data_IF_559501509113
#
_entry.id   IF_559501509113
#
_cell.length_a   1.000
_cell.length_b   1.000
_cell.length_c   1.000
_cell.angle_alpha   90.00
_cell.angle_beta   90.00
_cell.angle_gamma   90.00
#
_symmetry.space_group_name_H-M   'P 1'
#
loop_
_entity.id
_entity.type
_entity.pdbx_description
1 polymer ?
#
# COMPACT_ATOMS: atom_id res chain seq x y z
N UNK A 1 41.82 28.54 -10.89
CA UNK A 1 41.74 27.07 -10.45
C UNK A 1 40.45 27.50 -9.21
N UNK A 2 39.64 26.30 -9.62
CA UNK A 2 38.25 27.14 -8.97
C UNK A 2 38.05 26.59 -7.86
N UNK A 3 37.37 27.37 -6.78
CA UNK A 3 36.45 27.54 -5.73
C UNK A 3 35.45 26.58 -5.82
N UNK A 4 34.95 25.84 -6.49
CA UNK A 4 33.89 24.89 -6.58
C UNK A 4 34.19 23.23 -5.77
N UNK A 5 35.66 22.83 -6.29
CA UNK A 5 36.45 21.78 -5.51
C UNK A 5 36.45 21.18 -4.66
N UNK A 6 36.33 22.22 -3.68
CA UNK A 6 36.96 22.26 -2.29
C UNK A 6 34.88 21.83 -0.92
N UNK A 7 34.25 22.42 -1.37
CA UNK A 7 33.27 22.09 -1.29
C UNK A 7 32.70 20.62 -1.27
N UNK A 8 32.92 20.29 -2.29
CA UNK A 8 32.08 18.72 -2.48
C UNK A 8 33.37 17.88 -1.83
N UNK A 9 34.80 18.13 -1.47
CA UNK A 9 35.45 16.90 -0.65
C UNK A 9 34.87 16.96 0.61
N UNK A 10 33.92 18.23 1.40
CA UNK A 10 33.85 18.40 2.79
C UNK A 10 32.61 17.77 3.20
N UNK A 11 31.53 17.63 1.97
CA UNK A 11 29.80 16.51 2.45
C UNK A 11 30.60 15.52 2.33
N UNK A 12 31.16 15.16 1.47
CA UNK A 12 31.68 13.31 1.63
C UNK A 12 32.16 12.46 3.04
N UNK A 13 32.89 13.46 3.70
CA UNK A 13 33.44 13.39 4.68
C UNK A 13 32.62 13.27 5.88
N UNK A 14 31.63 13.76 5.86
CA UNK A 14 30.34 13.55 7.25
C UNK A 14 29.33 13.02 6.72
N UNK A 15 29.38 12.23 5.50
CA UNK A 15 27.89 10.89 5.21
C UNK A 15 29.08 9.62 6.06
N UNK A 16 30.06 9.74 6.08
CA UNK A 16 30.96 8.21 5.89
C UNK A 16 31.21 8.41 8.16
N UNK A 17 30.89 9.45 8.67
CA UNK A 17 31.23 9.22 10.07
C UNK A 17 29.60 9.25 10.99
N UNK A 18 28.73 9.01 10.66
CA UNK A 18 27.65 9.16 11.29
C UNK A 18 26.94 7.76 11.12
N UNK A 19 27.24 6.48 10.83
CA UNK A 19 26.79 5.40 10.00
C UNK A 19 27.22 4.20 11.28
N UNK A 20 28.07 4.30 12.22
CA UNK A 20 28.80 3.68 13.32
C UNK A 20 28.01 3.80 14.41
N UNK A 21 27.15 4.53 14.62
CA UNK A 21 26.68 5.03 16.24
C UNK A 21 25.29 4.06 16.70
N UNK A 22 24.33 3.48 15.67
CA UNK A 22 23.21 3.05 15.65
C UNK A 22 22.94 1.81 15.68
N UNK A 23 24.11 1.22 15.66
CA UNK A 23 23.97 -0.70 16.28
C UNK A 23 24.31 -1.42 17.15
N UNK A 24 24.91 -0.36 18.11
CA UNK A 24 25.39 -0.58 19.21
C UNK A 24 24.14 -0.11 20.55
N UNK A 25 23.30 -0.17 20.49
CA UNK A 25 22.28 -0.36 21.38
C UNK A 25 20.85 -0.99 21.32
N UNK A 26 20.36 -2.05 22.05
CA UNK A 26 19.04 -3.41 22.15
C UNK A 26 19.79 -4.57 21.59
N UNK A 27 20.42 -5.16 22.77
CA UNK A 27 20.24 -7.06 23.18
C UNK A 27 20.67 -6.75 24.30
N UNK A 28 19.39 -6.53 25.38
CA UNK A 28 19.80 -7.16 26.61
C UNK A 28 18.33 -7.85 27.14
N UNK A 29 18.07 -8.74 27.48
CA UNK A 29 17.15 -8.81 29.11
C UNK A 29 15.59 -8.95 28.56
N UNK A 30 14.69 -10.42 28.85
CA UNK A 30 14.82 -11.17 29.80
C UNK A 30 13.43 -11.54 29.93
N UNK A 31 12.81 -12.43 30.58
CA UNK A 31 11.85 -13.10 31.06
C UNK A 31 10.61 -12.87 29.97
N UNK A 32 9.28 -13.98 29.64
CA UNK A 32 9.09 -15.38 31.20
C UNK A 32 7.49 -15.16 31.10
N UNK A 33 6.35 -15.23 30.62
CA UNK A 33 4.74 -15.01 31.24
C UNK A 33 4.30 -16.04 30.62
N UNK A 34 3.37 -17.01 31.26
CA UNK A 34 3.03 -18.01 31.62
C UNK A 34 0.99 -17.56 30.95
N UNK A 35 0.14 -18.22 30.11
CA UNK A 35 -1.16 -18.15 29.89
C UNK A 35 -1.51 -19.39 29.20
N UNK A 36 -2.69 -19.56 30.91
CA UNK A 36 -3.81 -20.64 30.21
C UNK A 36 -4.75 -20.29 29.15
N UNK A 37 -5.41 -21.35 28.37
CA UNK A 37 -6.73 -21.39 28.36
C UNK A 37 -7.81 -22.97 28.09
N UNK A 38 -8.06 -22.95 29.25
CA UNK A 38 -9.23 -24.34 29.16
C UNK A 38 -10.14 -23.81 28.02
N UNK A 39 -11.05 -25.34 27.84
CA UNK A 39 -11.69 -26.82 27.68
C UNK A 39 -12.21 -27.13 26.75
N UNK A 40 -12.60 -28.60 26.80
CA UNK A 40 -13.71 -29.04 27.18
C UNK A 40 -13.59 -30.83 27.08
N UNK A 41 -14.22 -31.33 27.52
CA UNK A 41 -14.33 -33.12 27.73
C UNK A 41 -15.22 -33.70 26.64
N UNK A 42 -15.19 -35.09 26.35
CA UNK A 42 -16.25 -35.41 26.19
C UNK A 42 -15.84 -37.20 27.34
N UNK A 43 -16.92 -37.78 27.38
CA UNK A 43 -17.11 -39.56 28.30
C UNK A 43 -16.92 -40.33 27.22
N UNK A 44 -16.79 -41.29 27.93
CA UNK A 44 -17.54 -43.00 27.64
C UNK A 44 -16.78 -43.73 26.91
N UNK A 45 -16.30 -45.14 27.12
CA UNK A 45 -17.29 -46.15 27.98
C UNK A 45 -16.24 -47.37 28.06
N UNK A 46 -16.41 -48.40 29.17
CA UNK A 46 -16.45 -49.69 29.85
C UNK A 46 -15.37 -50.75 29.06
N UNK A 47 -14.20 -50.95 29.61
CA UNK A 47 -14.33 -52.98 29.13
C UNK A 47 -12.69 -52.68 29.09
N UNK A 48 -11.86 -54.21 29.94
CA UNK A 48 -12.67 -54.97 30.98
C UNK A 48 -11.64 -56.18 31.03
N UNK A 49 -10.92 -56.74 31.79
CA UNK A 49 -9.66 -57.97 32.21
C UNK A 49 -8.45 -57.43 32.74
N UNK A 50 -8.35 -57.53 33.85
CA UNK A 50 -8.53 -58.68 34.40
C UNK A 50 -6.58 -58.85 34.76
N UNK A 51 -6.07 -59.43 35.91
CA UNK A 51 -4.84 -59.78 36.01
C UNK A 51 -4.07 -61.14 36.33
N UNK A 52 -3.64 -61.85 35.70
CA UNK A 52 -2.57 -62.78 36.01
C UNK A 52 -1.60 -62.91 36.57
N UNK A 53 -0.95 -62.95 37.88
CA UNK A 53 -0.12 -62.90 38.80
C UNK A 53 1.49 -62.69 38.48
N UNK A 54 1.51 -61.93 39.76
CA UNK A 54 3.48 -62.76 40.31
C UNK A 54 3.78 -63.35 39.95
N UNK A 55 4.88 -63.66 40.46
CA UNK A 55 6.29 -62.99 41.49
C UNK A 55 7.49 -63.04 41.00
N UNK A 56 8.43 -62.17 41.90
CA UNK A 56 9.61 -62.38 42.14
C UNK A 56 10.69 -62.39 41.05
N UNK A 57 11.62 -61.14 41.46
CA UNK A 57 12.63 -60.78 42.98
C UNK A 57 13.49 -60.07 42.26
N UNK A 58 13.92 -59.56 43.70
CA UNK A 58 15.10 -57.69 43.94
C UNK A 58 15.79 -56.97 43.22
N UNK A 59 15.11 -56.04 43.41
CA UNK A 59 16.32 -54.50 43.16
C UNK A 59 17.03 -54.48 44.71
N UNK A 60 18.42 -54.33 44.24
CA UNK A 60 19.20 -53.48 44.89
C UNK A 60 19.35 -52.81 43.98
N UNK A 61 19.14 -51.44 44.83
CA UNK A 61 19.34 -49.90 44.32
C UNK A 61 21.14 -49.89 44.44
N UNK A 62 21.55 -49.24 43.29
CA UNK A 62 22.67 -48.01 44.04
C UNK A 62 22.57 -46.10 42.88
N UNK A 63 22.94 -45.58 43.77
CA UNK A 63 22.65 -43.70 43.40
C UNK A 63 23.73 -43.58 42.00
N UNK A 64 23.10 -42.44 41.86
CA UNK A 64 23.74 -41.29 41.45
C UNK A 64 24.74 -41.45 40.07
N UNK A 65 24.38 -40.11 39.62
CA UNK A 65 25.53 -39.31 38.23
C UNK A 65 25.89 -39.98 37.19
N UNK A 66 24.84 -39.01 36.35
CA UNK A 66 24.88 -39.14 34.70
C UNK A 66 26.01 -38.97 33.92
N UNK A 67 26.98 -39.70 34.16
CA UNK A 67 28.20 -40.16 32.67
C UNK A 67 27.54 -40.43 31.50
N UNK A 68 28.20 -39.59 30.60
CA UNK A 68 27.62 -40.12 29.41
C UNK A 68 28.16 -41.56 28.91
N UNK A 69 26.84 -42.36 28.19
CA UNK A 69 27.51 -43.58 27.87
C UNK A 69 28.45 -43.99 27.13
N UNK A 70 29.29 -43.72 27.32
CA UNK A 70 30.72 -43.98 26.81
C UNK A 70 30.70 -45.83 26.68
N UNK A 71 31.04 -46.33 25.09
CA UNK A 71 31.20 -47.37 25.05
C UNK A 71 32.86 -47.50 25.16
N UNK A 72 32.91 -48.63 25.98
CA UNK A 72 35.07 -48.58 25.91
C UNK A 72 35.11 -49.62 25.27
N UNK A 73 36.06 -49.52 24.33
CA UNK A 73 36.13 -51.07 23.60
C UNK A 73 38.13 -51.24 23.52
N UNK A 74 38.67 -52.41 23.64
CA UNK A 74 39.57 -52.63 22.70
C UNK A 74 40.28 -52.69 21.73
N UNK A 75 41.46 -52.53 21.38
CA UNK A 75 41.86 -52.22 20.07
C UNK A 75 41.95 -53.49 19.39
N UNK A 76 41.97 -54.69 20.10
CA UNK A 76 41.33 -56.24 19.44
C UNK A 76 39.92 -56.02 19.13
N UNK A 77 39.16 -55.58 20.12
CA UNK A 77 37.32 -55.98 19.71
C UNK A 77 37.39 -54.92 18.51
N UNK A 78 37.79 -53.42 18.33
CA UNK A 78 37.90 -53.10 17.20
C UNK A 78 38.19 -53.54 16.27
N UNK A 79 39.12 -54.19 15.83
CA UNK A 79 39.62 -54.74 14.61
C UNK A 79 38.64 -55.86 14.33
N UNK A 80 38.41 -56.33 15.29
CA UNK A 80 37.43 -57.59 15.40
C UNK A 80 36.21 -57.16 14.68
N UNK A 81 35.60 -56.41 14.94
CA UNK A 81 34.54 -55.33 14.83
C UNK A 81 34.28 -54.40 13.55
N UNK A 82 35.42 -54.53 12.99
CA UNK A 82 35.81 -53.46 11.92
C UNK A 82 35.51 -52.63 12.13
N UNK A 83 35.64 -51.40 13.07
CA UNK A 83 35.81 -49.93 13.30
C UNK A 83 36.90 -49.45 12.86
N UNK A 84 36.43 -48.31 11.70
CA UNK A 84 37.66 -47.74 11.59
C UNK A 84 37.48 -45.83 11.92
N UNK A 85 38.41 -45.75 12.61
CA UNK A 85 38.44 -44.37 13.20
C UNK A 85 38.92 -43.32 12.31
N UNK A 86 38.67 -42.25 12.21
CA UNK A 86 39.45 -40.77 11.27
C UNK A 86 39.22 -39.70 11.86
N UNK A 87 40.59 -38.48 11.84
CA UNK A 87 40.33 -37.54 12.81
C UNK A 87 39.09 -36.57 11.66
N UNK A 88 38.16 -36.10 12.36
CA UNK A 88 37.03 -35.06 11.61
C UNK A 88 38.21 -34.03 11.39
N UNK A 89 38.02 -33.50 9.94
CA UNK A 89 38.86 -32.01 8.92
C UNK A 89 37.30 -31.53 8.73
N UNK A 90 38.11 -30.18 9.32
CA UNK A 90 36.73 -28.61 8.29
C UNK A 90 37.71 -29.21 7.08
N UNK A 91 36.46 -29.39 6.50
CA UNK A 91 36.38 -28.84 4.94
C UNK A 91 35.64 -28.13 4.20
N UNK A 92 36.17 -27.43 3.66
CA UNK A 92 35.46 -26.44 2.74
C UNK A 92 34.20 -27.51 1.51
N UNK A 93 33.11 -27.37 1.94
CA UNK A 93 32.35 -28.00 0.82
C UNK A 93 31.53 -27.37 0.01
N UNK A 94 31.57 -27.56 -1.62
CA UNK A 94 30.92 -26.82 -2.70
C UNK A 94 29.86 -26.93 -2.69
N UNK A 95 29.02 -26.97 -1.59
CA UNK A 95 27.22 -27.41 -2.23
C UNK A 95 26.95 -26.02 -3.16
N UNK A 96 26.99 -26.41 -4.18
CA UNK A 96 25.65 -25.57 -5.26
C UNK A 96 24.37 -25.85 -4.64
N UNK A 97 23.64 -24.74 -4.35
CA UNK A 97 22.56 -24.85 -4.01
C UNK A 97 21.81 -24.48 -5.51
N UNK A 98 21.21 -25.30 -5.97
CA UNK A 98 20.94 -24.89 -7.12
C UNK A 98 18.86 -24.67 -6.88
N UNK A 99 18.47 -23.47 -7.25
CA UNK A 99 16.89 -23.04 -6.91
C UNK A 99 16.67 -22.35 -8.47
N UNK A 100 15.45 -22.40 -8.43
CA UNK A 100 14.76 -22.00 -9.62
C UNK A 100 14.45 -20.68 -9.00
N UNK A 101 14.55 -19.32 -10.12
CA UNK A 101 13.74 -18.10 -9.58
C UNK A 101 12.91 -17.65 -10.72
N UNK A 102 12.01 -16.92 -10.38
CA UNK A 102 10.73 -16.12 -10.75
C UNK A 102 11.29 -15.10 -11.30
N UNK A 103 11.54 -14.04 -12.53
CA UNK A 103 11.57 -12.13 -12.48
C UNK A 103 10.28 -11.99 -12.48
N UNK A 104 9.97 -10.91 -11.52
CA UNK A 104 8.62 -10.74 -11.59
C UNK A 104 8.78 -8.69 -11.62
N UNK A 105 7.66 -8.54 -12.24
CA UNK A 105 7.98 -6.63 -12.31
C UNK A 105 7.81 -6.54 -10.64
N UNK A 106 8.56 -4.87 -10.35
CA UNK A 106 8.75 -4.25 -9.04
C UNK A 106 7.09 -3.59 -8.78
N UNK A 107 6.52 -4.13 -8.20
CA UNK A 107 5.26 -3.77 -7.49
C UNK A 107 5.22 -2.09 -7.25
N UNK A 108 6.02 -1.56 -6.74
CA UNK A 108 6.74 -0.44 -6.08
C UNK A 108 6.08 0.66 -8.11
N UNK A 109 6.79 -0.42 -9.08
CA UNK A 109 6.87 0.61 -10.35
C UNK A 109 5.35 0.27 -11.33
N UNK A 110 4.48 -0.54 -10.92
CA UNK A 110 3.39 -0.54 -11.65
C UNK A 110 2.15 -0.26 -10.95
N UNK A 111 1.59 0.61 -11.48
CA UNK A 111 0.01 1.11 -11.62
C UNK A 111 -1.07 0.94 -12.57
N UNK A 112 -1.90 0.59 -11.37
CA UNK A 112 -3.43 0.13 -12.19
C UNK A 112 -4.30 0.63 -12.57
N UNK A 113 -4.59 1.40 -13.89
CA UNK A 113 -5.46 2.82 -13.71
C UNK A 113 -6.43 1.97 -14.02
N UNK A 114 -7.84 2.78 -13.20
CA UNK A 114 -9.05 2.85 -13.49
C UNK A 114 -9.57 4.17 -13.45
N UNK A 115 -10.84 3.89 -14.34
CA UNK A 115 -11.50 5.27 -14.57
C UNK A 115 -12.14 5.55 -13.17
N UNK A 116 -12.41 6.63 -13.19
CA UNK A 116 -12.84 6.92 -11.34
C UNK A 116 -14.47 7.14 -11.43
N UNK A 117 -14.99 7.07 -12.91
CA UNK A 117 -16.51 6.85 -12.84
C UNK A 117 -17.03 6.27 -13.77
N UNK A 118 -18.08 5.51 -13.98
CA UNK A 118 -18.22 4.22 -15.19
C UNK A 118 -18.77 5.32 -16.26
N UNK A 119 -18.41 4.51 -17.35
CA UNK A 119 -18.57 5.26 -18.42
C UNK A 119 -18.47 3.90 -19.45
N UNK A 120 -18.90 4.63 -21.12
CA UNK A 120 -18.22 3.81 -21.83
C UNK A 120 -16.94 4.40 -23.13
N UNK A 121 -15.91 3.37 -23.15
CA UNK A 121 -15.24 3.80 -24.14
C UNK A 121 -15.41 4.50 -25.46
N UNK A 122 -14.72 5.49 -25.70
CA UNK A 122 -14.89 6.09 -26.80
C UNK A 122 -14.00 5.96 -27.97
N UNK A 123 -12.40 5.81 -27.16
CA UNK A 123 -12.03 5.44 -28.13
C UNK A 123 -10.09 5.18 -27.10
N UNK A 124 -9.36 4.56 -27.43
CA UNK A 124 -8.49 4.08 -27.18
C UNK A 124 -7.09 4.54 -27.77
N UNK A 125 -6.40 4.98 -26.88
CA UNK A 125 -5.23 5.69 -27.84
C UNK A 125 -3.73 4.93 -27.58
N UNK A 126 -3.40 4.04 -26.45
CA UNK A 126 -2.77 3.52 -26.24
C UNK A 126 -3.02 1.91 -26.20
N UNK A 127 -1.93 1.05 -26.82
CA UNK A 127 -1.85 -0.46 -26.94
C UNK A 127 -0.99 -1.03 -26.16
N UNK A 128 -1.33 -2.35 -26.36
CA UNK A 128 -0.19 -2.96 -25.13
C UNK A 128 1.46 -3.09 -25.77
N UNK A 129 2.09 -2.95 -24.95
CA UNK A 129 3.41 -2.80 -25.23
C UNK A 129 3.97 -1.16 -25.84
N UNK A 130 2.75 -0.20 -25.52
CA UNK A 130 3.75 1.05 -25.97
C UNK A 130 4.28 1.90 -24.82
N UNK A 131 5.18 2.78 -25.22
CA UNK A 131 5.85 3.61 -24.36
C UNK A 131 4.72 4.95 -23.85
N UNK A 132 4.89 4.99 -22.50
CA UNK A 132 3.22 6.33 -22.30
C UNK A 132 4.05 7.14 -21.22
N UNK A 133 4.33 8.52 -21.27
CA UNK A 133 4.85 9.36 -20.13
C UNK A 133 3.49 9.47 -18.99
N UNK A 134 3.90 9.86 -18.10
CA UNK A 134 3.47 10.99 -16.94
C UNK A 134 2.21 11.84 -17.29
N UNK A 135 1.22 11.05 -17.02
CA UNK A 135 -0.03 12.11 -17.61
C UNK A 135 -0.50 11.68 -18.34
N UNK A 136 -0.22 11.14 -19.78
CA UNK A 136 -0.32 10.76 -20.79
C UNK A 136 -2.00 10.09 -21.08
N UNK A 137 -2.58 10.54 -22.06
CA UNK A 137 -4.44 10.14 -21.97
C UNK A 137 -4.32 8.95 -23.00
N UNK A 138 -4.63 7.76 -21.98
CA UNK A 138 -4.69 6.31 -22.83
C UNK A 138 -5.69 5.95 -23.19
N UNK A 139 -7.21 6.85 -22.60
CA UNK A 139 -8.29 6.10 -22.93
C UNK A 139 -9.54 7.19 -22.60
N UNK A 140 -9.94 7.37 -23.59
CA UNK A 140 -11.61 8.62 -23.52
C UNK A 140 -12.51 8.17 -23.25
N UNK A 141 -13.25 8.22 -22.50
CA UNK A 141 -14.53 7.57 -21.78
C UNK A 141 -15.96 8.39 -22.22
N UNK A 142 -16.99 8.14 -22.55
CA UNK A 142 -17.91 9.13 -22.59
C UNK A 142 -19.33 8.34 -21.18
N UNK A 143 -19.30 9.64 -20.10
CA UNK A 143 -20.05 9.03 -19.30
C UNK A 143 -21.28 9.80 -19.09
N UNK A 144 -22.60 9.52 -18.55
CA UNK A 144 -23.72 10.40 -18.19
C UNK A 144 -23.22 10.80 -16.82
N UNK A 145 -22.88 10.42 -15.97
CA UNK A 145 -22.23 10.80 -14.96
C UNK A 145 -21.45 12.37 -14.70
N UNK A 146 -20.81 12.47 -15.69
CA UNK A 146 -20.23 13.38 -15.71
C UNK A 146 -21.06 14.28 -16.97
N UNK A 147 -21.83 14.01 -17.55
CA UNK A 147 -22.54 14.82 -18.76
C UNK A 147 -23.16 15.42 -17.38
N UNK A 148 -24.04 15.04 -16.41
CA UNK A 148 -25.27 15.58 -15.36
C UNK A 148 -24.06 16.68 -14.42
N UNK A 149 -22.96 15.60 -14.17
CA UNK A 149 -22.23 16.62 -13.20
C UNK A 149 -21.37 17.88 -13.95
N UNK A 150 -21.34 18.34 -14.68
CA UNK A 150 -21.48 19.21 -16.42
C UNK A 150 -22.85 20.27 -16.32
N UNK A 151 -23.45 19.58 -16.76
CA UNK A 151 -24.84 20.46 -16.32
C UNK A 151 -25.36 21.08 -14.94
N UNK A 152 -24.94 20.36 -14.25
CA UNK A 152 -24.95 21.05 -12.76
C UNK A 152 -24.02 22.30 -12.78
N UNK A 153 -23.00 22.33 -12.95
CA UNK A 153 -21.66 22.87 -12.96
C UNK A 153 -22.32 24.58 -14.07
N UNK A 154 -22.67 24.25 -14.92
CA UNK A 154 -23.19 25.21 -15.69
C UNK A 154 -24.72 26.00 -15.06
N UNK A 155 -25.56 25.25 -14.64
CA UNK A 155 -26.87 25.64 -13.57
C UNK A 155 -26.36 26.47 -12.69
N UNK A 156 -24.93 25.96 -11.36
CA UNK A 156 -24.76 26.99 -10.68
C UNK A 156 -24.06 27.98 -11.40
N UNK A 157 -23.09 28.23 -12.05
CA UNK A 157 -22.82 29.09 -12.90
C UNK A 157 -23.44 30.49 -13.22
N UNK A 158 -24.42 29.62 -14.11
CA UNK A 158 -25.46 30.64 -14.21
C UNK A 158 -26.88 31.59 -13.48
N UNK A 159 -27.04 30.33 -11.87
CA UNK A 159 -27.57 31.35 -10.79
C UNK A 159 -26.60 32.28 -9.82
N UNK A 160 -25.13 31.99 -9.93
CA UNK A 160 -24.51 33.33 -9.52
C UNK A 160 -24.55 34.44 -10.09
N UNK A 161 -24.38 34.42 -11.78
CA UNK A 161 -24.33 35.43 -12.40
C UNK A 161 -25.57 36.17 -11.97
N UNK A 162 -26.88 35.38 -11.84
CA UNK A 162 -27.68 36.03 -11.85
C UNK A 162 -27.87 36.64 -9.89
N UNK A 163 -27.74 35.50 -9.38
CA UNK A 163 -27.62 36.34 -7.97
C UNK A 163 -26.82 37.84 -7.83
N UNK A 164 -25.41 37.84 -8.60
CA UNK A 164 -24.70 38.84 -8.80
C UNK A 164 -25.02 40.04 -9.38
N UNK A 165 -25.56 39.96 -10.59
CA UNK A 165 -26.46 40.91 -10.74
C UNK A 165 -27.74 41.23 -10.30
N UNK A 166 -28.58 41.00 -9.58
CA UNK A 166 -29.47 41.03 -8.56
C UNK A 166 -28.71 41.56 -7.85
N UNK A 167 -27.68 40.96 -6.74
CA UNK A 167 -27.28 41.71 -5.47
C UNK A 167 -27.06 43.15 -6.29
N UNK A 168 -25.72 43.73 -7.24
CA UNK A 168 -25.67 44.82 -7.34
C UNK A 168 -27.00 45.47 -7.86
N UNK A 169 -28.05 45.40 -8.43
CA UNK A 169 -29.25 46.07 -8.74
C UNK A 169 -30.03 46.52 -7.12
N UNK A 170 -29.46 45.45 -6.30
CA UNK A 170 -30.61 45.49 -5.25
C UNK A 170 -29.61 47.00 -4.13
N UNK A 171 -28.16 46.93 -4.79
CA UNK A 171 -27.64 47.25 -3.82
C UNK A 171 -27.82 49.10 -4.01
N UNK A 172 -27.76 49.16 -5.43
CA UNK A 172 -28.08 50.79 -5.88
C UNK A 172 -29.47 51.15 -5.25
N UNK A 173 -30.31 50.49 -5.33
CA UNK A 173 -31.65 50.95 -5.01
C UNK A 173 -31.67 50.98 -3.19
N UNK A 174 -30.79 50.84 -2.30
CA UNK A 174 -30.96 50.58 -0.96
C UNK A 174 -29.82 51.84 -0.85
N UNK A 175 -28.80 52.29 -2.04
CA UNK A 175 -27.58 53.17 -1.50
C UNK A 175 -28.50 54.57 -2.11
N UNK A 176 -29.76 54.57 -3.02
CA UNK A 176 -31.01 55.65 -3.57
C UNK A 176 -31.75 55.58 -2.51
N UNK A 177 -32.29 54.67 -1.19
CA UNK A 177 -33.09 54.58 -0.32
C UNK A 177 -34.31 54.57 -0.73
N UNK A 178 -34.53 53.61 -2.14
CA UNK A 178 -35.87 53.48 -2.50
C UNK A 178 -36.22 51.75 -1.93
N UNK A 179 -35.21 51.05 -1.47
CA UNK A 179 -35.00 49.32 -1.00
C UNK A 179 -35.05 49.61 -0.02
N UNK A 180 -35.51 48.13 0.97
CA UNK A 180 -35.47 47.94 2.36
C UNK A 180 -33.88 47.39 2.86
N UNK A 181 -33.12 47.87 3.71
CA UNK A 181 -31.87 47.12 4.16
C UNK A 181 -31.92 45.75 4.05
N UNK A 182 -33.31 45.09 4.60
CA UNK A 182 -33.48 43.60 4.09
C UNK A 182 -33.48 42.88 2.97
N UNK A 183 -33.38 43.75 2.27
CA UNK A 183 -33.83 43.42 1.04
C UNK A 183 -31.99 43.09 0.21
N UNK A 184 -30.96 43.96 0.76
CA UNK A 184 -29.41 43.54 0.42
C UNK A 184 -29.35 42.06 0.98
N UNK A 185 -29.08 42.49 2.32
CA UNK A 185 -28.82 41.54 3.01
C UNK A 185 -29.91 39.51 2.60
N UNK A 186 -30.96 39.75 2.07
CA UNK A 186 -31.23 38.77 0.92
C UNK A 186 -30.43 38.41 0.12
N UNK A 187 -30.05 39.67 -0.86
CA UNK A 187 -29.22 39.27 -2.02
C UNK A 187 -27.81 39.05 -1.62
N UNK A 188 -27.34 39.47 -0.50
CA UNK A 188 -25.90 38.96 -0.36
C UNK A 188 -25.97 37.11 0.11
N UNK A 189 -27.17 36.79 1.09
CA UNK A 189 -27.50 35.79 0.86
C UNK A 189 -27.61 34.58 -0.01
N UNK A 190 -28.27 35.25 -1.25
CA UNK A 190 -28.65 34.22 -2.01
C UNK A 190 -27.28 34.36 -3.16
N UNK A 191 -26.66 35.04 -3.46
CA UNK A 191 -25.09 35.73 -3.81
C UNK A 191 -24.39 34.57 -3.08
N UNK A 192 -24.28 34.33 -2.00
CA UNK A 192 -23.10 33.67 -1.22
C UNK A 192 -23.53 32.17 -1.49
N UNK A 193 -25.38 31.88 -1.59
CA UNK A 193 -25.50 30.04 -1.50
C UNK A 193 -25.09 29.79 -2.97
N UNK A 194 -25.34 30.97 -4.29
CA UNK A 194 -25.05 30.31 -5.23
C UNK A 194 -23.23 30.29 -5.78
N UNK A 195 -22.54 31.09 -4.67
CA UNK A 195 -21.30 30.97 -5.09
C UNK A 195 -20.99 29.86 -4.43
N UNK A 196 -21.43 28.97 -3.45
CA UNK A 196 -21.06 27.94 -2.40
C UNK A 196 -22.00 26.42 -3.45
N UNK A 197 -22.29 26.73 -4.27
CA UNK A 197 -23.10 25.95 -5.25
C UNK A 197 -22.17 25.16 -6.24
N UNK A 198 -21.38 26.69 -7.22
CA UNK A 198 -20.63 26.64 -7.52
C UNK A 198 -19.64 26.16 -7.33
N UNK A 199 -19.11 26.61 -6.46
CA UNK A 199 -17.74 25.93 -5.68
C UNK A 199 -18.17 24.19 -5.37
N UNK A 200 -18.73 23.74 -4.37
CA UNK A 200 -19.06 22.36 -4.90
C UNK A 200 -19.41 21.49 -5.63
N UNK A 201 -19.92 21.88 -7.22
CA UNK A 201 -19.48 21.49 -8.38
C UNK A 201 -18.55 21.68 -9.16
N UNK A 202 -17.83 22.71 -8.99
CA UNK A 202 -16.21 22.78 -9.30
C UNK A 202 -15.31 21.58 -8.49
N UNK A 203 -15.89 21.57 -7.25
CA UNK A 203 -14.90 20.71 -6.67
C UNK A 203 -15.35 19.12 -7.20
N UNK A 204 -16.69 18.52 -7.02
CA UNK A 204 -16.92 17.51 -8.11
C UNK A 204 -16.41 17.41 -9.50
N UNK A 205 -16.46 18.21 -10.16
CA UNK A 205 -15.37 17.78 -11.11
C UNK A 205 -13.92 17.54 -11.22
N UNK A 206 -13.83 18.00 -9.79
CA UNK A 206 -12.19 17.79 -9.73
C UNK A 206 -12.38 16.51 -9.76
N UNK A 207 -13.27 15.91 -8.61
CA UNK A 207 -12.55 14.96 -7.72
C UNK A 207 -12.83 13.68 -9.22
N UNK A 208 -13.68 13.82 -10.31
CA UNK A 208 -13.88 13.25 -10.98
C UNK A 208 -12.28 13.57 -12.01
N UNK A 209 -11.82 14.19 -11.53
CA UNK A 209 -10.17 14.51 -12.38
C UNK A 209 -10.52 15.34 -13.78
N UNK A 210 -10.83 16.15 -13.80
CA UNK A 210 -11.49 17.08 -14.63
C UNK A 210 -10.86 18.00 -14.23
N UNK A 211 -9.78 19.01 -15.32
CA UNK A 211 -9.30 20.16 -14.63
C UNK A 211 -10.41 21.23 -15.10
N UNK A 212 -10.40 22.25 -14.57
CA UNK A 212 -11.86 23.32 -14.74
C UNK A 212 -11.02 24.40 -16.15
N UNK A 213 -9.70 24.13 -15.79
CA UNK A 213 -8.75 24.77 -17.05
C UNK A 213 -9.05 24.48 -18.29
N UNK A 214 -9.22 22.70 -18.70
CA UNK A 214 -9.87 22.24 -19.87
C UNK A 214 -11.45 22.40 -20.45
N UNK A 215 -12.35 22.93 -19.45
CA UNK A 215 -13.41 23.26 -19.71
C UNK A 215 -13.70 24.61 -20.15
N UNK A 216 -12.56 25.39 -20.02
CA UNK A 216 -12.75 26.73 -20.59
C UNK A 216 -12.47 26.73 -22.09
N UNK A 217 -11.65 25.88 -22.76
CA UNK A 217 -11.90 25.76 -24.41
C UNK A 217 -13.28 25.75 -24.95
N UNK A 218 -13.98 26.39 -25.36
CA UNK A 218 -14.98 26.82 -25.94
C UNK A 218 -15.97 25.86 -27.57
N UNK A 219 -14.75 24.65 -26.64
CA UNK A 219 -15.09 23.66 -28.25
C UNK A 219 -16.50 22.71 -27.43
N UNK A 220 -17.74 23.16 -28.50
CA UNK A 220 -18.68 22.63 -28.35
C UNK A 220 -18.93 21.29 -28.28
N UNK A 221 -17.74 20.54 -27.99
CA UNK A 221 -17.92 19.11 -28.10
C UNK A 221 -18.34 18.16 -26.79
N UNK A 222 -18.66 17.00 -26.86
CA UNK A 222 -19.46 16.50 -25.52
C UNK A 222 -17.95 16.22 -24.64
N UNK A 223 -17.64 16.23 -23.92
CA UNK A 223 -16.62 16.21 -22.71
C UNK A 223 -16.56 14.98 -22.68
N UNK A 224 -15.76 14.84 -23.10
CA UNK A 224 -14.80 13.25 -22.52
C UNK A 224 -14.09 13.33 -21.65
N UNK A 225 -14.08 12.08 -20.67
CA UNK A 225 -13.53 11.71 -19.79
C UNK A 225 -12.10 10.88 -20.28
N UNK A 226 -10.46 12.05 -20.12
CA UNK A 226 -9.51 11.58 -20.43
C UNK A 226 -9.19 10.58 -19.22
N UNK A 227 -8.86 9.54 -19.38
CA UNK A 227 -8.06 8.51 -18.41
C UNK A 227 -6.38 8.68 -18.80
N UNK A 228 -5.79 9.26 -17.74
CA UNK A 228 -4.28 9.35 -17.56
C UNK A 228 -3.39 8.38 -17.08
N UNK A 229 -2.51 8.09 -17.49
CA UNK A 229 -1.30 7.64 -17.00
C UNK A 229 -0.57 8.11 -15.72
N UNK A 230 -0.42 7.41 -14.62
CA UNK A 230 0.10 8.30 -13.20
C UNK A 230 1.53 8.07 -13.28
N UNK A 231 2.04 7.25 -13.86
CA UNK A 231 3.72 7.08 -14.03
C UNK A 231 3.98 6.73 -15.58
N UNK A 232 5.38 7.03 -16.14
CA UNK A 232 5.87 6.67 -17.20
C UNK A 232 5.99 5.20 -17.04
N UNK A 233 6.05 4.63 -18.64
CA UNK A 233 6.62 3.36 -18.60
C UNK A 233 5.98 2.35 -19.91
N UNK A 234 5.56 1.37 -19.31
CA UNK A 234 4.86 0.56 -20.89
C UNK A 234 3.69 -0.14 -20.42
N UNK A 235 2.97 -0.41 -21.24
CA UNK A 235 1.38 -1.02 -21.12
C UNK A 235 1.80 -2.30 -21.09
N UNK A 236 1.33 -3.08 -19.80
CA UNK A 236 1.89 -4.51 -19.90
C UNK A 236 0.67 -5.20 -20.16
N UNK A 237 -0.55 -4.84 -19.33
CA UNK A 237 -1.98 -5.54 -19.60
C UNK A 237 -2.86 -4.29 -20.33
N UNK A 238 -3.99 -4.88 -20.72
CA UNK A 238 -4.89 -3.86 -21.36
C UNK A 238 -6.50 -5.00 -21.00
N UNK A 239 -7.26 -4.08 -20.39
CA UNK A 239 -8.29 -4.45 -19.86
C UNK A 239 -9.93 -3.82 -20.71
N UNK A 240 -8.87 -3.21 -21.81
CA UNK A 240 -10.32 -1.82 -22.21
C UNK A 240 -10.56 -2.46 -23.54
N UNK A 241 -11.90 -3.37 -24.37
CA UNK A 241 -12.66 -3.49 -25.20
C UNK A 241 -13.53 -2.58 -25.84
#
# INVERSE_FOLDING_TARGET
MNKKAIIIGLILALALGGGVAYRLTHSTTGGGEKAEQKEAGHKDEKGGHDEGKEEKEKKEEHDEHGEEKLVKMSAEVQKQSGVVVAPAKKQRLAGVISATGKVEANADRIAHVSPRIPGKIVAVRSSLGDSVAAGQVLVTLDSVELGEALNRYHQSRTKLALAQSNMDRIKVLVDKKIAARKEILQAETDYKTAQTELHTDEERLSLYGINLSDLKSDNHKKPLLPVRSPIGGVITEKHAI
#
